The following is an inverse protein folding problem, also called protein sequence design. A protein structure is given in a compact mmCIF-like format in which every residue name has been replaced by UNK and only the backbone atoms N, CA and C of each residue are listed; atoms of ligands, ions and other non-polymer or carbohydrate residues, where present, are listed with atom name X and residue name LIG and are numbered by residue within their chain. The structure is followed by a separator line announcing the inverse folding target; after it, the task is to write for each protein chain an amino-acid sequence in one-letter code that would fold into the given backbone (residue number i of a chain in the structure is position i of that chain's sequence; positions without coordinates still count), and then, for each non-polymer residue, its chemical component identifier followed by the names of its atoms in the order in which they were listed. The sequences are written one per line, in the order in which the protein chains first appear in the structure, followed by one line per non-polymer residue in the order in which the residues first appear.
data_IF_335639493387
#
_entry.id   IF_335639493387
#
_cell.length_a   1.000
_cell.length_b   1.000
_cell.length_c   1.000
_cell.angle_alpha   90.00
_cell.angle_beta   90.00
_cell.angle_gamma   90.00
#
_symmetry.space_group_name_H-M   'P 1'
#
loop_
_entity.id
_entity.type
_entity.pdbx_description
1 polymer ?
#
# COMPACT_ATOMS: atom_id res chain seq x y z
N UNK A 1 -35.36 15.08 -13.84
CA UNK A 1 -34.12 14.48 -13.78
C UNK A 1 -34.20 13.24 -13.37
N UNK A 2 -33.66 12.53 -15.23
CA UNK A 2 -33.84 11.07 -15.76
C UNK A 2 -33.31 10.58 -14.48
N UNK A 3 -33.45 9.48 -13.98
CA UNK A 3 -32.69 8.33 -12.68
C UNK A 3 -32.02 7.32 -13.84
N UNK A 4 -30.26 7.40 -13.23
CA UNK A 4 -29.56 6.41 -13.75
C UNK A 4 -29.21 5.41 -12.83
N UNK A 5 -29.35 4.24 -13.56
CA UNK A 5 -29.04 2.81 -12.82
C UNK A 5 -27.81 2.50 -12.91
N UNK A 6 -26.95 2.77 -13.39
CA UNK A 6 -25.85 3.04 -13.15
C UNK A 6 -24.86 4.22 -13.15
N UNK A 7 -24.36 4.31 -11.77
CA UNK A 7 -23.66 5.85 -10.97
C UNK A 7 -21.69 5.68 -11.03
N UNK A 8 -21.05 6.51 -12.47
CA UNK A 8 -19.77 6.58 -12.62
C UNK A 8 -19.41 7.43 -11.31
N UNK A 9 -18.21 6.98 -10.91
CA UNK A 9 -17.80 8.39 -9.97
C UNK A 9 -16.09 8.24 -10.17
N UNK A 10 -15.42 9.55 -10.21
CA UNK A 10 -14.39 9.35 -9.98
C UNK A 10 -13.27 9.22 -8.98
N UNK A 11 -13.95 9.34 -8.00
CA UNK A 11 -13.92 9.23 -6.64
C UNK A 11 -15.09 8.69 -5.84
N UNK A 12 -14.35 7.76 -4.63
CA UNK A 12 -15.64 7.63 -3.24
C UNK A 12 -15.94 9.07 -3.22
N UNK A 13 -17.11 9.20 -2.66
CA UNK A 13 -18.31 10.34 -2.27
C UNK A 13 -18.96 9.10 -0.88
N UNK A 14 -17.80 9.08 0.35
CA UNK A 14 -19.20 8.10 1.57
C UNK A 14 -20.92 8.96 1.44
N UNK A 15 -21.12 10.20 1.27
CA UNK A 15 -22.62 10.63 1.16
C UNK A 15 -23.47 9.78 -0.07
N UNK A 16 -22.30 9.05 -1.04
CA UNK A 16 -23.10 8.32 -2.25
C UNK A 16 -24.30 7.62 -1.55
N UNK A 17 -23.26 6.34 -1.24
CA UNK A 17 -23.94 5.32 -0.62
C UNK A 17 -24.89 5.65 0.12
N UNK A 18 -25.78 6.66 0.93
CA UNK A 18 -27.32 7.00 1.74
C UNK A 18 -27.97 7.47 0.59
N UNK A 19 -27.30 7.80 -0.46
CA UNK A 19 -28.93 8.08 -1.57
C UNK A 19 -28.74 7.30 -2.64
N UNK A 20 -28.19 5.90 -2.48
CA UNK A 20 -28.50 5.19 -4.08
C UNK A 20 -30.12 4.42 -3.19
N UNK A 21 -30.53 3.68 -4.28
CA UNK A 21 -31.53 2.65 -4.68
C UNK A 21 -31.25 1.69 -4.34
N UNK A 22 -31.65 0.53 -4.07
CA UNK A 22 -31.53 -0.72 -3.75
C UNK A 22 -31.18 -1.31 -5.32
N UNK A 23 -31.62 -0.64 -6.53
CA UNK A 23 -31.69 -1.18 -7.93
C UNK A 23 -30.72 -0.41 -8.52
N UNK A 24 -29.42 0.52 -7.76
CA UNK A 24 -28.82 1.25 -8.65
C UNK A 24 -27.65 0.81 -8.40
N UNK A 25 -26.61 0.54 -9.46
CA UNK A 25 -25.12 0.34 -9.18
C UNK A 25 -23.75 1.33 -9.17
N UNK A 26 -23.07 1.34 -7.87
CA UNK A 26 -22.01 2.05 -8.09
C UNK A 26 -20.55 1.55 -8.18
N UNK A 27 -19.62 2.22 -9.26
CA UNK A 27 -18.44 2.04 -9.00
C UNK A 27 -17.19 2.27 -8.21
N UNK A 28 -18.28 2.06 -6.88
CA UNK A 28 -16.85 2.36 -5.91
C UNK A 28 -18.13 1.12 -4.65
N UNK A 29 -17.16 1.00 -3.55
CA UNK A 29 -17.52 -0.36 -2.55
C UNK A 29 -17.18 1.14 -1.26
N UNK A 30 -17.75 1.10 0.27
CA UNK A 30 -17.42 1.79 0.82
C UNK A 30 -16.40 1.00 1.82
N UNK A 31 -15.31 2.15 1.58
CA UNK A 31 -14.23 1.66 2.44
C UNK A 31 -13.32 1.11 1.59
N UNK A 32 -13.24 1.13 0.61
CA UNK A 32 -12.62 1.16 -0.61
C UNK A 32 -11.03 1.64 -0.13
N UNK A 33 -10.62 2.69 0.30
CA UNK A 33 -9.27 3.34 1.04
C UNK A 33 -8.26 2.00 1.41
N UNK A 34 -8.97 1.06 2.30
CA UNK A 34 -8.38 0.18 3.09
C UNK A 34 -7.67 -0.86 2.25
N UNK A 35 -7.42 -0.63 1.05
CA UNK A 35 -7.13 -1.77 -0.16
C UNK A 35 -6.51 -0.78 -0.80
N UNK A 36 -6.99 -0.12 -1.52
CA UNK A 36 -6.14 1.16 -2.60
C UNK A 36 -5.58 2.16 -2.28
N UNK A 37 -5.71 2.34 -1.03
CA UNK A 37 -4.51 3.14 -0.32
C UNK A 37 -3.67 2.60 -0.01
N UNK A 38 -2.06 2.26 -0.12
CA UNK A 38 -0.69 1.53 -0.04
C UNK A 38 -0.50 1.25 1.21
N UNK A 39 -0.98 2.88 2.45
CA UNK A 39 -0.55 2.53 3.47
C UNK A 39 -1.47 1.49 4.32
N UNK A 40 -2.57 2.02 4.06
CA UNK A 40 -3.90 1.34 4.93
C UNK A 40 -3.60 -0.46 4.45
N UNK A 41 -3.63 -0.96 3.02
CA UNK A 41 -2.95 -2.07 3.08
C UNK A 41 -2.09 -2.41 3.68
N UNK A 42 -0.98 -2.03 3.31
CA UNK A 42 0.29 -2.60 4.16
C UNK A 42 -0.30 -2.61 5.57
N UNK A 43 -0.66 -1.70 6.19
CA UNK A 43 -1.09 -1.90 8.19
C UNK A 43 -2.62 -3.23 7.96
N UNK A 44 -3.60 -3.13 6.99
CA UNK A 44 -4.63 -3.87 7.24
C UNK A 44 -3.99 -5.47 7.02
N UNK A 45 -3.04 -5.56 6.33
CA UNK A 45 -2.50 -7.13 6.05
C UNK A 45 -1.66 -7.37 7.22
N UNK A 46 -0.70 -6.88 7.62
CA UNK A 46 -0.14 -7.09 8.97
C UNK A 46 -1.62 -7.20 10.15
N UNK A 47 -2.75 -6.34 10.20
CA UNK A 47 -3.47 -6.14 11.48
C UNK A 47 -4.02 -8.11 11.02
N UNK A 48 -4.03 -8.34 9.98
CA UNK A 48 -4.99 -9.76 9.38
C UNK A 48 -3.87 -10.93 9.82
N UNK A 49 -2.61 -10.59 9.41
CA UNK A 49 -1.60 -11.87 9.90
C UNK A 49 -1.58 -11.94 11.64
N UNK A 50 -2.00 -10.90 11.95
CA UNK A 50 -1.84 -11.51 13.41
C UNK A 50 -3.05 -11.97 14.24
N UNK A 51 -4.00 -12.15 12.97
CA UNK A 51 -5.80 -12.05 13.70
C UNK A 51 -5.61 -13.83 12.95
N UNK A 52 -5.59 -14.33 11.97
CA UNK A 52 -5.47 -15.42 10.98
C UNK A 52 -4.98 -16.90 12.22
N UNK A 53 -5.84 -18.30 12.28
CA UNK A 53 -5.36 -19.35 12.55
C UNK A 53 -3.80 -19.83 11.84
N UNK A 54 -2.85 -20.54 12.56
CA UNK A 54 -1.67 -21.16 12.08
C UNK A 54 -1.67 -21.43 10.75
N UNK A 55 -2.92 -22.61 9.81
CA UNK A 55 -3.67 -22.60 8.61
C UNK A 55 -3.67 -21.83 7.59
N UNK A 56 -4.04 -20.64 8.15
CA UNK A 56 -4.19 -19.39 6.70
C UNK A 56 -2.96 -19.22 6.06
N UNK A 57 -3.62 -18.89 4.92
CA UNK A 57 -2.14 -18.34 4.17
C UNK A 57 -1.76 -17.18 4.37
N UNK A 58 -0.06 -16.84 4.61
CA UNK A 58 0.35 -15.45 5.72
C UNK A 58 0.30 -14.46 4.58
N UNK A 59 -0.12 -12.85 4.83
CA UNK A 59 0.22 -12.14 3.92
C UNK A 59 1.78 -12.01 3.04
N UNK A 60 2.72 -12.42 3.99
CA UNK A 60 3.87 -12.63 3.85
C UNK A 60 4.16 -13.67 2.54
N UNK A 61 3.58 -14.50 2.65
CA UNK A 61 3.43 -15.49 1.12
C UNK A 61 3.11 -14.77 -0.44
N UNK A 62 2.48 -13.33 -0.04
CA UNK A 62 2.19 -12.88 -1.74
C UNK A 62 2.48 -10.99 -1.42
N UNK A 63 2.80 -10.99 -0.65
CA UNK A 63 2.73 -9.47 -0.37
C UNK A 63 4.12 -8.87 0.58
N UNK A 64 4.92 -8.33 -0.71
CA UNK A 64 6.09 -8.22 0.22
C UNK A 64 6.27 -7.36 1.21
N UNK A 65 7.60 -7.95 2.49
CA UNK A 65 7.43 -6.94 3.40
C UNK A 65 7.89 -5.64 3.42
N UNK A 66 7.43 -5.11 4.37
CA UNK A 66 6.57 -3.61 4.43
C UNK A 66 6.53 -2.68 5.73
N UNK A 67 6.87 -1.40 5.39
CA UNK A 67 6.91 -0.84 6.71
C UNK A 67 6.01 0.57 6.28
N UNK A 68 4.74 1.02 7.44
CA UNK A 68 4.32 2.00 6.89
C UNK A 68 5.64 3.05 8.16
N UNK A 69 6.37 4.18 7.21
CA UNK A 69 7.32 4.85 7.97
C UNK A 69 6.70 6.46 9.04
N UNK A 70 5.54 6.26 8.37
CA UNK A 70 4.41 6.92 9.36
C UNK A 70 4.16 7.01 10.65
N UNK A 71 4.20 5.19 11.20
CA UNK A 71 3.85 5.27 12.14
C UNK A 71 5.23 4.37 12.94
N UNK A 72 4.98 4.70 14.23
CA UNK A 72 6.16 4.76 15.22
C UNK A 72 6.81 3.06 15.03
N UNK A 73 5.85 2.34 15.52
CA UNK A 73 6.68 1.09 15.91
C UNK A 73 6.60 0.14 14.36
N UNK A 74 6.37 0.64 13.19
CA UNK A 74 6.87 0.12 12.16
C UNK A 74 7.54 0.63 11.55
N UNK A 75 8.35 2.11 11.84
CA UNK A 75 9.00 2.61 11.70
C UNK A 75 10.89 2.07 12.51
N UNK A 76 10.53 2.41 13.38
CA UNK A 76 11.43 1.13 14.39
C UNK A 76 11.63 -0.12 13.97
N UNK A 77 10.40 -0.99 13.86
CA UNK A 77 10.86 -1.96 13.50
C UNK A 77 11.66 -2.32 12.26
N UNK A 78 11.87 -1.59 11.44
CA UNK A 78 12.48 -0.91 9.67
C UNK A 78 13.79 -1.19 10.54
N UNK A 79 13.95 0.32 10.82
CA UNK A 79 15.25 0.79 11.41
C UNK A 79 15.87 -0.35 12.36
N UNK A 80 15.35 -1.19 12.80
CA UNK A 80 16.22 -2.24 13.78
C UNK A 80 16.50 -3.40 13.27
N UNK A 81 16.16 -3.79 11.84
CA UNK A 81 16.37 -4.71 11.58
C UNK A 81 17.83 -4.64 10.11
N UNK A 82 17.98 -3.47 10.46
CA UNK A 82 18.67 -2.58 9.20
C UNK A 82 20.45 -2.91 9.33
N UNK A 83 20.86 -3.85 8.56
CA UNK A 83 22.20 -3.87 8.74
C UNK A 83 22.91 -2.78 9.30
N UNK A 84 24.42 -2.79 9.91
CA UNK A 84 25.03 -1.89 10.15
C UNK A 84 25.52 -0.88 9.40
N UNK A 85 25.85 -1.52 7.87
CA UNK A 85 26.40 -1.40 7.06
C UNK A 85 25.23 -0.87 6.04
N UNK A 86 25.51 -0.15 4.48
CA UNK A 86 24.89 0.02 3.85
C UNK A 86 25.14 -1.28 2.49
N UNK A 87 24.21 -2.26 2.12
CA UNK A 87 23.93 -3.49 1.42
C UNK A 87 23.89 -3.18 -0.19
N UNK A 88 24.15 -3.09 -1.38
CA UNK A 88 23.52 -2.21 -2.53
C UNK A 88 22.57 -4.22 -2.86
N UNK A 89 22.84 -5.22 -1.95
CA UNK A 89 21.93 -6.08 -2.50
C UNK A 89 20.88 -6.50 -1.47
N UNK A 90 20.70 -5.31 -0.24
CA UNK A 90 19.30 -4.81 0.58
C UNK A 90 18.56 -3.72 -0.10
N UNK A 91 18.13 -4.46 -1.57
CA UNK A 91 17.09 -3.18 -1.85
C UNK A 91 15.81 -2.81 -1.32
N UNK A 92 15.22 -2.08 -0.90
CA UNK A 92 14.09 -1.83 -0.66
C UNK A 92 13.56 -0.39 -1.83
N UNK A 93 12.13 -0.40 -1.74
CA UNK A 93 11.13 0.46 -2.77
C UNK A 93 10.45 1.80 -1.67
N UNK A 94 10.62 2.84 -1.65
CA UNK A 94 9.95 3.97 -0.98
C UNK A 94 8.99 4.30 -1.91
N UNK A 95 7.78 4.41 -1.46
CA UNK A 95 6.11 4.87 -2.02
C UNK A 95 5.61 5.89 -1.26
N UNK A 96 5.06 6.56 -1.80
CA UNK A 96 4.36 7.63 -1.27
C UNK A 96 3.30 6.94 -1.33
N UNK A 97 2.04 7.36 -0.08
CA UNK A 97 1.07 6.43 0.18
C UNK A 97 -0.20 7.30 -0.66
N UNK A 98 -0.23 8.25 -1.03
CA UNK A 98 -1.59 9.26 -1.86
C UNK A 98 -0.59 9.51 -3.72
N UNK A 99 0.60 9.01 -3.65
CA UNK A 99 0.42 9.40 -5.58
C UNK A 99 0.16 8.08 -6.48
N UNK A 100 0.19 7.61 -7.22
CA UNK A 100 0.38 7.64 -8.25
C UNK A 100 0.81 7.45 -9.21
N UNK A 101 0.81 6.55 -10.60
CA UNK A 101 1.58 6.46 -12.22
C UNK A 101 2.95 6.63 -11.43
N UNK A 102 3.49 5.75 -10.53
CA UNK A 102 5.41 5.73 -9.99
C UNK A 102 5.53 7.53 -9.80
N UNK A 103 4.74 8.00 -9.58
CA UNK A 103 5.63 9.83 -8.97
C UNK A 103 5.34 9.42 -7.32
N UNK A 104 7.29 9.77 -7.26
CA UNK A 104 7.67 9.60 -5.66
C UNK A 104 8.59 8.41 -5.74
N UNK A 105 8.43 7.40 -5.89
CA UNK A 105 8.83 6.34 -5.88
C UNK A 105 10.60 6.30 -6.23
N UNK A 106 11.25 5.72 -5.37
CA UNK A 106 12.19 5.43 -5.53
C UNK A 106 13.12 4.56 -4.59
N UNK A 107 13.97 3.87 -5.25
CA UNK A 107 14.86 2.53 -4.59
C UNK A 107 16.15 2.76 -3.81
N UNK A 108 15.95 2.16 -2.80
CA UNK A 108 16.72 2.59 -1.30
C UNK A 108 17.69 1.62 -1.18
N UNK A 109 18.97 1.97 -0.92
CA UNK A 109 19.94 0.67 -0.50
C UNK A 109 20.71 0.89 0.58
N UNK A 110 21.30 2.82 0.91
CA UNK A 110 21.67 3.63 1.94
C UNK A 110 20.43 4.02 2.82
N UNK A 111 20.70 3.84 4.13
CA UNK A 111 19.67 4.10 4.81
C UNK A 111 19.99 4.93 5.90
N UNK A 112 21.25 5.25 5.71
CA UNK A 112 21.19 6.57 7.01
C UNK A 112 20.58 7.77 6.37
N UNK A 113 20.49 8.02 5.06
CA UNK A 113 20.08 9.47 5.22
C UNK A 113 18.48 8.99 4.69
N UNK A 114 17.85 8.25 4.72
CA UNK A 114 16.68 7.84 5.20
C UNK A 114 16.17 8.16 6.17
N UNK A 115 17.14 7.88 7.28
CA UNK A 115 16.91 7.48 9.34
C UNK A 115 16.96 9.18 9.52
N UNK A 116 17.87 10.10 8.32
CA UNK A 116 17.73 11.46 9.27
C UNK A 116 16.51 12.53 8.11
N UNK A 117 16.23 11.70 7.12
CA UNK A 117 15.13 12.13 6.52
C UNK A 117 13.81 11.36 7.57
N UNK A 118 13.60 10.51 8.19
CA UNK A 118 12.87 10.29 8.69
C UNK A 118 13.23 9.87 10.45
N UNK A 119 13.60 10.82 11.70
CA UNK A 119 14.04 10.34 12.79
C UNK A 119 12.80 9.95 13.40
N UNK A 120 12.91 9.07 14.05
CA UNK A 120 11.68 8.47 14.84
C UNK A 120 10.57 9.37 14.85
N UNK A 121 9.35 8.97 14.64
CA UNK A 121 8.28 8.96 15.48
C UNK A 121 7.51 10.25 15.45
N UNK A 122 8.41 11.82 15.40
CA UNK A 122 7.84 12.71 15.65
C UNK A 122 7.20 13.29 14.43
N UNK A 123 6.60 12.95 12.82
CA UNK A 123 6.30 13.44 12.09
C UNK A 123 5.12 14.82 12.56
N UNK A 124 5.51 16.02 11.83
CA UNK A 124 4.50 16.51 11.59
C UNK A 124 3.90 16.87 10.40
N UNK A 125 3.30 15.58 10.14
CA UNK A 125 3.20 15.64 8.59
C UNK A 125 1.12 16.28 8.54
N UNK A 126 1.60 17.01 7.32
CA UNK A 126 0.97 17.10 6.12
C UNK A 126 0.22 15.62 5.67
N UNK A 127 -0.82 16.08 4.66
CA UNK A 127 -1.55 14.49 3.94
C UNK A 127 0.01 14.06 3.06
N UNK A 128 0.75 14.55 2.38
CA UNK A 128 1.66 14.60 1.57
C UNK A 128 3.17 14.00 1.99
N UNK A 129 3.26 13.49 3.02
CA UNK A 129 4.81 13.11 3.78
C UNK A 129 4.22 11.96 4.00
N UNK A 130 3.67 10.92 3.74
CA UNK A 130 3.19 9.70 4.05
C UNK A 130 3.94 8.45 3.29
N UNK A 131 4.74 7.88 3.98
CA UNK A 131 5.36 6.67 2.89
C UNK A 131 5.32 4.96 3.64
N UNK A 132 5.78 4.36 2.85
CA UNK A 132 5.54 2.94 3.08
C UNK A 132 7.19 3.18 2.60
N UNK A 133 7.91 1.89 2.86
CA UNK A 133 9.00 1.43 2.37
C UNK A 133 8.69 -0.48 2.42
N UNK A 134 9.36 -0.52 1.51
CA UNK A 134 8.64 -1.69 0.83
C UNK A 134 9.79 -2.86 0.34
N UNK A 135 9.97 -4.36 0.66
CA UNK A 135 11.46 -5.03 0.03
C UNK A 135 11.06 -5.06 -1.50
N UNK A 136 12.49 -4.99 -2.19
CA UNK A 136 12.25 -5.00 -3.80
C UNK A 136 11.95 -6.03 -4.38
N UNK A 137 11.47 -6.91 -5.10
CA UNK A 137 11.96 -8.05 -5.52
C UNK A 137 13.10 -7.52 -7.23
N UNK A 138 14.21 -8.01 -7.03
CA UNK A 138 15.07 -8.27 -7.22
C UNK A 138 14.91 -9.20 -8.71
N UNK A 139 14.46 -10.28 -8.46
CA UNK A 139 14.01 -11.42 -9.76
C UNK A 139 12.83 -11.70 -10.01
N UNK A 140 11.94 -10.76 -10.38
CA UNK A 140 10.45 -11.20 -11.30
C UNK A 140 10.46 -11.93 -12.00
N UNK A 141 9.30 -12.35 -12.23
CA UNK A 141 9.27 -13.43 -13.35
C UNK A 141 9.00 -12.42 -14.67
N UNK A 142 10.26 -12.91 -15.46
CA UNK A 142 10.31 -12.44 -16.61
C UNK A 142 9.34 -12.94 -18.15
N UNK A 143 8.78 -12.38 -18.52
CA UNK A 143 7.99 -13.15 -19.88
C UNK A 143 8.63 -12.53 -20.88
N UNK A 144 9.54 -14.06 -21.82
CA UNK A 144 10.47 -13.52 -23.24
C UNK A 144 11.73 -12.53 -22.16
N UNK A 145 12.00 -12.85 -21.32
CA UNK A 145 13.54 -11.80 -21.00
C UNK A 145 13.06 -10.07 -20.84
N UNK A 146 11.74 -10.10 -20.56
CA UNK A 146 11.02 -8.65 -20.17
C UNK A 146 10.15 -8.98 -18.59
N UNK A 147 10.50 -7.96 -17.70
CA UNK A 147 9.59 -7.42 -17.06
C UNK A 147 8.08 -7.51 -17.47
N UNK A 148 7.21 -7.72 -16.37
CA UNK A 148 5.57 -7.98 -16.83
C UNK A 148 5.36 -7.75 -15.76
N UNK A 149 4.45 -6.95 -16.05
CA UNK A 149 2.81 -6.87 -14.86
C UNK A 149 1.58 -7.37 -15.59
N UNK A 150 0.85 -7.78 -15.00
CA UNK A 150 -0.60 -8.81 -14.68
C UNK A 150 -0.94 -7.41 -14.46
N UNK A 151 -2.58 -6.87 -14.59
CA UNK A 151 -3.15 -5.97 -14.34
C UNK A 151 -4.66 -6.87 -14.36
N UNK A 152 -5.53 -7.30 -13.01
CA UNK A 152 -6.27 -7.96 -12.95
C UNK A 152 -7.23 -6.65 -12.72
N UNK A 153 -8.31 -7.10 -12.95
CA UNK A 153 -9.96 -6.66 -12.45
C UNK A 153 -10.39 -7.44 -11.93
N UNK A 154 -10.76 -7.87 -10.45
CA UNK A 154 -12.07 -8.24 -10.05
C UNK A 154 -12.97 -7.66 -9.44
N UNK A 155 -14.33 -8.28 -10.11
CA UNK A 155 -14.99 -7.54 -9.44
C UNK A 155 -15.73 -7.87 -7.80
N UNK A 156 -15.52 -7.19 -7.34
CA UNK A 156 -16.07 -7.85 -5.76
C UNK A 156 -17.42 -7.58 -5.79
N UNK A 157 -17.92 -8.45 -5.69
CA UNK A 157 -19.96 -9.17 -4.89
C UNK A 157 -19.90 -8.79 -3.49
N UNK A 158 -20.54 -7.55 -2.95
CA UNK A 158 -21.07 -7.77 -1.86
C UNK A 158 -22.77 -8.57 -1.52
#
# INVERSE_FOLDING_TARGET
VERADLIWMRKEYSAKYRTLDNDQLLNHIPGERSMTNKGHLTWNLKKYANQQPPDTPSPDDFYPESYCLYRTDDCDAFFAQLPARDNPDNLWILKPTYLSSGKGIRIVWQFDELKQQYPTAQFPYGKDDKYIIQKYIKNPLLLNGHKSEIRGFEPIVI
#
